data_IF_158480385606
#
_entry.id   IF_158480385606
#
_cell.length_a   1.000
_cell.length_b   1.000
_cell.length_c   1.000
_cell.angle_alpha   90.00
_cell.angle_beta   90.00
_cell.angle_gamma   90.00
#
_symmetry.space_group_name_H-M   'P 1'
#
loop_
_entity.id
_entity.type
_entity.pdbx_description
1 polymer ?
#
# COMPACT_ATOMS: atom_id res chain seq x y z
N UNK A 1 6.81 -5.04 3.63
CA UNK A 1 5.86 -4.90 2.67
C UNK A 1 5.81 -4.45 1.54
N UNK A 2 6.07 -4.40 -0.02
CA UNK A 2 5.86 -3.46 -1.25
C UNK A 2 4.82 -3.23 -0.73
N UNK A 3 4.54 -1.25 -1.30
CA UNK A 3 3.42 -0.63 -1.42
C UNK A 3 3.36 0.42 -2.85
N UNK A 4 2.30 0.42 -3.44
CA UNK A 4 1.90 1.44 -4.39
C UNK A 4 1.13 2.10 -4.20
N UNK A 5 1.33 3.38 -3.81
CA UNK A 5 0.34 4.23 -3.69
C UNK A 5 -0.19 4.70 -4.86
N UNK A 6 -1.45 5.49 -5.32
CA UNK A 6 -2.06 6.10 -6.68
C UNK A 6 -2.75 7.02 -5.96
N UNK A 7 -3.28 7.90 -6.69
CA UNK A 7 -3.94 9.18 -6.70
C UNK A 7 -5.07 9.17 -7.68
N UNK A 8 -6.26 9.01 -7.42
CA UNK A 8 -7.00 9.07 -8.57
C UNK A 8 -7.86 9.91 -7.96
N UNK A 9 -8.92 11.09 -8.97
CA UNK A 9 -9.97 11.77 -8.44
C UNK A 9 -11.18 10.89 -8.02
N UNK A 10 -11.75 11.57 -6.98
CA UNK A 10 -12.69 11.13 -6.30
C UNK A 10 -14.17 11.31 -7.19
N UNK A 11 -14.84 10.26 -6.70
CA UNK A 11 -16.21 10.41 -7.36
C UNK A 11 -17.14 11.05 -6.67
N UNK A 12 -18.31 11.85 -6.91
CA UNK A 12 -18.74 12.89 -6.05
C UNK A 12 -19.62 12.11 -5.02
N UNK A 13 -20.13 11.01 -5.47
CA UNK A 13 -21.27 10.08 -5.12
C UNK A 13 -20.27 9.32 -3.83
N UNK A 14 -19.33 8.70 -3.93
CA UNK A 14 -18.60 7.65 -2.89
C UNK A 14 -17.71 8.51 -1.81
N UNK A 15 -18.42 7.84 -0.52
CA UNK A 15 -17.63 8.48 0.83
C UNK A 15 -16.41 7.94 0.67
N UNK A 16 -15.66 6.89 -0.09
CA UNK A 16 -14.67 5.73 0.18
C UNK A 16 -13.11 7.14 -0.21
N UNK A 17 -12.61 6.96 1.03
CA UNK A 17 -10.93 7.53 0.94
C UNK A 17 -9.92 6.62 -0.07
N UNK A 18 -9.85 5.34 0.37
CA UNK A 18 -9.36 4.77 -0.07
C UNK A 18 -9.54 3.71 -0.42
N UNK A 19 -8.98 2.54 -1.49
CA UNK A 19 -9.26 1.38 -1.84
C UNK A 19 -7.82 0.69 -1.55
N UNK A 20 -7.69 -0.59 -0.92
CA UNK A 20 -6.61 -1.14 -0.56
C UNK A 20 -6.53 -2.51 -1.56
N UNK A 21 -5.83 -3.50 -2.19
CA UNK A 21 -6.11 -4.04 -2.55
C UNK A 21 -4.33 -4.96 -2.56
N UNK A 22 -4.89 -6.09 -2.52
CA UNK A 22 -3.23 -6.85 -1.89
C UNK A 22 -3.30 -7.80 -3.85
N UNK A 23 -1.94 -7.43 -3.81
CA UNK A 23 -1.50 -8.95 -5.43
C UNK A 23 -0.70 -9.86 -4.84
N UNK A 24 -1.51 -11.17 -5.04
CA UNK A 24 -0.73 -12.50 -5.09
C UNK A 24 0.77 -12.13 -5.47
N UNK A 25 1.49 -13.14 -4.61
CA UNK A 25 2.82 -13.42 -5.00
C UNK A 25 2.94 -14.39 -6.12
N UNK A 26 3.46 -14.63 -7.22
CA UNK A 26 3.56 -15.44 -7.82
C UNK A 26 4.69 -16.37 -7.25
N UNK A 27 4.30 -18.00 -7.47
CA UNK A 27 5.03 -19.05 -6.62
C UNK A 27 6.30 -19.23 -6.94
N UNK A 28 7.02 -18.59 -8.12
CA UNK A 28 8.10 -18.81 -9.10
C UNK A 28 8.76 -17.47 -8.62
N UNK A 29 8.15 -16.14 -8.20
CA UNK A 29 8.75 -14.86 -7.90
C UNK A 29 9.78 -14.33 -6.88
N UNK A 30 10.72 -14.01 -7.28
CA UNK A 30 11.36 -13.15 -5.77
C UNK A 30 11.12 -12.58 -4.77
N UNK A 31 9.80 -11.75 -5.37
CA UNK A 31 9.10 -10.40 -5.26
C UNK A 31 8.46 -10.42 -3.60
N UNK A 32 8.20 -9.27 -3.03
CA UNK A 32 7.37 -9.70 -1.67
C UNK A 32 6.49 -9.30 -1.94
N UNK A 33 5.31 -9.52 -0.94
CA UNK A 33 4.04 -9.10 -1.64
C UNK A 33 4.00 -7.92 -1.70
N UNK A 34 3.10 -7.40 -2.82
CA UNK A 34 3.02 -5.85 -2.73
C UNK A 34 1.38 -5.64 -3.14
N UNK A 35 1.31 -4.73 -2.02
CA UNK A 35 0.12 -3.88 -1.61
C UNK A 35 -0.40 -2.54 -2.63
N UNK A 36 -1.57 -2.33 -3.17
CA UNK A 36 -1.86 -1.24 -4.19
C UNK A 36 -2.90 -0.43 -3.15
N UNK A 37 -2.51 0.95 -2.92
CA UNK A 37 -3.31 1.89 -2.06
C UNK A 37 -3.93 3.00 -3.44
N UNK A 38 -5.56 2.74 -3.63
CA UNK A 38 -5.52 3.80 -4.14
C UNK A 38 -6.16 5.02 -3.58
N UNK A 39 -5.96 5.93 -3.28
CA UNK A 39 -5.93 7.48 -2.75
C UNK A 39 -7.42 7.68 -3.57
N UNK A 40 -8.65 8.93 -2.72
CA UNK A 40 -9.24 9.07 -3.63
C UNK A 40 -9.51 11.11 -3.43
N UNK A 41 -9.13 12.03 -4.18
CA UNK A 41 -9.40 13.22 -4.01
C UNK A 41 -7.66 13.62 -3.33
N UNK A 42 -7.66 14.01 -2.39
CA UNK A 42 -6.61 15.02 -1.59
C UNK A 42 -5.42 13.78 -1.32
N UNK A 43 -4.46 13.89 -1.72
CA UNK A 43 -3.37 13.01 -1.29
C UNK A 43 -3.18 13.76 0.05
N UNK A 44 -3.31 13.63 1.58
CA UNK A 44 -2.84 13.45 2.79
C UNK A 44 -2.44 12.34 3.51
N UNK A 45 -1.09 13.11 4.34
CA UNK A 45 -0.55 11.79 5.35
C UNK A 45 -1.80 11.18 6.08
N UNK A 46 -2.46 11.44 6.50
CA UNK A 46 -3.78 11.09 7.26
C UNK A 46 -4.91 10.23 7.12
N UNK A 47 -5.15 10.25 5.15
CA UNK A 47 -5.64 9.77 4.62
C UNK A 47 -4.99 8.16 3.68
N UNK A 48 -3.67 8.29 3.93
CA UNK A 48 -2.34 7.48 3.55
C UNK A 48 -2.32 6.63 4.84
N UNK A 49 -2.04 7.18 5.78
CA UNK A 49 -1.96 6.29 7.38
C UNK A 49 -3.41 5.82 7.47
N UNK A 50 -4.56 5.77 7.35
CA UNK A 50 -5.74 5.16 7.35
C UNK A 50 -5.86 3.96 6.41
N UNK A 51 -5.29 4.31 5.31
CA UNK A 51 -5.07 3.08 3.90
C UNK A 51 -4.74 2.11 4.88
N UNK A 52 -3.22 2.15 5.21
CA UNK A 52 -2.03 1.27 5.50
C UNK A 52 -2.19 0.58 6.81
N UNK A 53 -3.31 1.52 7.95
CA UNK A 53 -3.60 0.60 8.56
C UNK A 53 -4.68 -0.32 7.83
N UNK A 54 -5.74 0.12 7.32
CA UNK A 54 -5.97 -1.23 6.86
C UNK A 54 -6.03 -2.41 6.35
N UNK A 55 -4.50 -2.08 5.73
CA UNK A 55 -3.18 -3.07 5.19
C UNK A 55 -3.28 -3.91 6.25
N UNK A 56 -2.48 -3.42 6.93
CA UNK A 56 -1.90 -4.10 8.32
C UNK A 56 -2.66 -4.80 9.26
N UNK A 57 -4.00 -4.59 9.21
CA UNK A 57 -5.15 -5.02 10.56
C UNK A 57 -5.84 -6.06 9.52
N UNK A 58 -6.04 -5.83 8.12
CA UNK A 58 -6.04 -6.75 7.30
C UNK A 58 -5.46 -8.49 7.24
N UNK A 59 -4.17 -8.19 7.28
CA UNK A 59 -3.07 -8.83 7.20
C UNK A 59 -3.02 -9.60 8.86
N UNK A 60 -3.59 -9.02 9.54
CA UNK A 60 -3.36 -9.34 11.06
C UNK A 60 -4.40 -10.79 11.08
N UNK A 61 -6.49 -10.29 10.21
CA UNK A 61 -7.01 -11.01 10.58
C UNK A 61 -6.63 -13.06 9.62
N UNK A 62 -5.65 -12.69 8.10
CA UNK A 62 -5.81 -13.46 7.17
C UNK A 62 -3.88 -14.26 7.27
N UNK A 63 -4.38 -15.48 8.42
CA UNK A 63 -3.27 -16.04 8.05
C UNK A 63 -2.85 -17.12 7.22
N UNK A 64 -3.63 -17.05 6.36
CA UNK A 64 -3.20 -17.89 4.78
C UNK A 64 -2.12 -17.28 3.78
N UNK A 65 -2.03 -17.98 3.13
CA UNK A 65 -1.05 -18.24 2.22
C UNK A 65 -1.40 -17.29 0.78
N UNK A 66 -1.17 -16.73 -0.02
CA UNK A 66 -1.80 -16.43 -1.33
C UNK A 66 -3.17 -15.56 -1.01
N UNK A 67 -3.76 -15.07 0.23
CA UNK A 67 -4.45 -14.52 0.45
C UNK A 67 -4.68 -13.07 -0.47
N UNK A 68 -5.80 -13.06 -1.46
CA UNK A 68 -6.18 -11.45 -2.18
C UNK A 68 -7.11 -10.73 -1.14
N UNK A 69 -7.02 -9.49 -1.54
CA UNK A 69 -7.74 -8.69 -0.41
C UNK A 69 -7.76 -7.54 -0.70
N UNK A 70 -9.39 -6.84 -1.04
CA UNK A 70 -9.82 -6.15 -1.55
C UNK A 70 -10.49 -4.72 -0.09
N UNK A 71 -10.04 -4.10 0.08
CA UNK A 71 -11.17 -3.30 0.90
C UNK A 71 -11.21 -1.62 0.37
N UNK A 72 -12.13 -1.30 0.74
CA UNK A 72 -12.91 -0.08 0.78
C UNK A 72 -12.48 0.71 2.21
N UNK A 73 -12.01 1.79 2.20
CA UNK A 73 -12.01 2.73 4.14
C UNK A 73 -12.29 3.84 3.60
N UNK A 74 -13.39 3.86 4.54
CA UNK A 74 -14.21 5.26 4.94
C UNK A 74 -13.97 5.79 5.90
N UNK A 75 -13.87 6.92 5.83
CA UNK A 75 -13.48 8.17 7.15
C UNK A 75 -14.73 7.67 8.18
N UNK A 76 -15.93 7.11 7.75
CA UNK A 76 -17.82 7.34 9.25
C UNK A 76 -17.36 5.88 9.44
N UNK A 77 -16.68 4.89 8.60
CA UNK A 77 -17.30 3.41 8.91
C UNK A 77 -15.59 2.75 9.29
N UNK A 78 -14.77 3.02 9.02
CA UNK A 78 -13.28 2.24 8.64
C UNK A 78 -13.14 1.55 7.59
N UNK A 79 -12.52 0.33 7.72
CA UNK A 79 -12.24 -0.42 6.41
C UNK A 79 -13.19 -1.72 5.69
N UNK A 80 -13.82 -2.05 4.71
CA UNK A 80 -14.77 -2.88 4.31
C UNK A 80 -14.15 -3.69 3.31
N UNK A 81 -14.48 -5.07 3.14
CA UNK A 81 -14.64 -5.57 2.08
C UNK A 81 -14.20 -7.01 2.08
N UNK A 82 -13.45 -8.19 1.26
CA UNK A 82 -13.10 -9.36 1.45
C UNK A 82 -12.30 -9.91 0.87
N UNK A 83 -11.84 -10.48 1.91
CA UNK A 83 -10.63 -11.62 1.43
C UNK A 83 -10.69 -12.59 0.79
N UNK A 84 -10.00 -13.40 -0.45
CA UNK A 84 -10.19 -14.68 -0.82
C UNK A 84 -8.79 -15.64 -1.02
N UNK A 85 -9.05 -17.05 -0.88
CA UNK A 85 -7.89 -17.80 -1.10
C UNK A 85 -7.97 -19.11 -1.05
N UNK A 86 -7.06 -20.11 -1.65
CA UNK A 86 -7.43 -21.52 -1.90
C UNK A 86 -7.15 -22.05 -0.93
N UNK A 87 -8.29 -22.64 -0.28
CA UNK A 87 -8.37 -23.76 0.97
C UNK A 87 -6.48 -24.90 0.25
N UNK A 88 -6.13 -25.00 0.81
CA UNK A 88 -4.93 -25.91 0.91
C UNK A 88 -5.05 -27.71 0.72
N UNK A 89 -6.05 -27.98 1.56
CA UNK A 89 -6.63 -29.10 1.48
C UNK A 89 -7.87 -29.51 0.51
N UNK A 90 -8.37 -28.69 -0.24
CA UNK A 90 -10.11 -29.31 -1.07
C UNK A 90 -9.98 -28.39 -2.13
N UNK A 91 -8.55 -27.32 -2.32
CA UNK A 91 -8.22 -26.73 -3.63
C UNK A 91 -9.11 -25.66 -4.03
N UNK A 92 -10.89 -25.77 -2.81
CA UNK A 92 -11.36 -24.37 -3.25
C UNK A 92 -11.08 -23.19 -2.84
N UNK A 93 -11.90 -21.76 -3.56
CA UNK A 93 -11.40 -20.36 -3.42
C UNK A 93 -12.48 -20.60 -2.04
N UNK A 94 -12.08 -20.01 -1.34
CA UNK A 94 -12.58 -19.80 -0.24
C UNK A 94 -12.61 -17.80 0.20
N UNK A 95 -14.23 -17.52 0.41
CA UNK A 95 -13.94 -15.64 0.67
C UNK A 95 -14.22 -15.21 1.97
N UNK A 96 -13.80 -14.37 2.79
CA UNK A 96 -14.41 -14.39 3.92
C UNK A 96 -14.37 -12.63 4.12
N UNK A 97 -15.50 -12.05 4.18
CA UNK A 97 -15.77 -10.48 4.56
C UNK A 97 -14.65 -10.16 5.82
N UNK A 98 -14.29 -8.92 5.37
CA UNK A 98 -13.65 -8.24 6.57
C UNK A 98 -14.41 -7.11 6.78
N UNK A 99 -14.65 -6.53 7.73
CA UNK A 99 -14.99 -5.61 8.53
C UNK A 99 -13.90 -5.34 9.76
N UNK A 100 -13.18 -3.87 9.71
CA UNK A 100 -12.45 -3.69 10.20
C UNK A 100 -12.87 -2.16 10.74
N UNK A 101 -13.64 -2.01 12.09
CA UNK A 101 -13.92 -1.02 13.04
C UNK A 101 -12.96 0.45 12.75
N UNK A 102 -13.61 1.45 12.53
CA UNK A 102 -12.43 2.61 12.33
C UNK A 102 -11.51 3.12 13.41
N UNK A 103 -12.38 2.76 14.93
CA UNK A 103 -11.46 2.87 16.28
C UNK A 103 -10.14 2.59 16.09
N UNK A 104 -10.88 0.78 15.50
CA UNK A 104 -9.40 0.28 15.23
C UNK A 104 -8.12 0.85 14.84
N UNK A 105 -8.50 1.46 13.38
CA UNK A 105 -8.29 1.70 11.97
C UNK A 105 -7.74 2.92 12.30
N UNK A 106 -8.14 3.94 13.01
CA UNK A 106 -7.93 5.28 13.88
C UNK A 106 -6.30 5.34 14.31
N UNK A 107 -6.62 4.14 15.69
CA UNK A 107 -5.30 3.81 16.85
C UNK A 107 -4.38 3.46 16.19
N UNK A 108 -4.18 2.52 14.83
CA UNK A 108 -3.47 2.23 14.55
C UNK A 108 -2.52 2.77 13.33
N UNK A 109 -3.33 3.96 12.56
CA UNK A 109 -3.20 5.16 11.57
C UNK A 109 -2.32 6.18 12.49
N UNK A 110 -2.86 6.57 13.85
CA UNK A 110 -1.90 7.00 14.90
C UNK A 110 -0.26 6.53 15.09
N UNK A 111 -0.51 5.11 15.29
CA UNK A 111 1.25 4.39 15.42
C UNK A 111 1.82 5.08 14.34
N UNK A 112 1.29 4.50 13.13
CA UNK A 112 1.55 4.61 12.05
C UNK A 112 2.37 6.01 11.45
N UNK A 113 1.71 7.58 11.92
CA UNK A 113 1.96 8.34 11.90
C UNK A 113 3.41 8.92 13.07
N UNK A 114 3.36 8.25 13.84
CA UNK A 114 3.80 8.52 15.18
C UNK A 114 5.41 7.90 14.39
N UNK A 115 5.75 6.79 14.08
CA UNK A 115 6.57 6.22 13.84
C UNK A 115 7.04 6.18 12.18
N UNK A 116 6.60 6.33 11.24
CA UNK A 116 6.91 6.87 9.23
C UNK A 116 6.20 8.01 9.27
N UNK A 117 5.78 9.31 10.06
CA UNK A 117 4.82 10.14 9.41
C UNK A 117 5.56 10.82 8.65
N UNK A 118 7.11 11.24 8.46
CA UNK A 118 7.91 12.02 7.61
C UNK A 118 7.33 11.23 6.21
N UNK A 119 8.10 9.99 6.12
CA UNK A 119 7.76 9.05 4.86
C UNK A 119 6.30 9.55 4.47
N UNK A 120 5.35 8.90 5.34
CA UNK A 120 3.95 9.67 4.80
C UNK A 120 3.63 10.80 4.32
N UNK A 121 4.16 11.46 4.80
CA UNK A 121 3.73 12.93 4.30
C UNK A 121 4.75 13.79 2.88
N UNK A 122 5.91 12.91 3.01
CA UNK A 122 6.81 13.02 2.03
C UNK A 122 5.76 12.40 0.81
N UNK A 123 5.23 11.16 0.73
CA UNK A 123 4.48 10.26 -0.57
C UNK A 123 3.46 10.91 -1.00
N UNK A 124 2.77 11.35 0.50
CA UNK A 124 1.20 12.40 -0.04
C UNK A 124 1.75 13.27 -0.77
N UNK A 125 3.04 14.49 -0.56
CA UNK A 125 3.21 15.34 -1.21
C UNK A 125 3.74 15.14 -2.61
N UNK A 126 4.44 13.67 -2.87
CA UNK A 126 5.06 14.14 -4.02
C UNK A 126 3.94 13.71 -5.01
N UNK A 127 2.77 13.01 -4.44
CA UNK A 127 1.69 12.32 -5.23
C UNK A 127 0.72 13.82 -5.18
N UNK A 128 0.86 14.66 -4.72
CA UNK A 128 0.26 15.93 -4.69
C UNK A 128 0.64 16.96 -5.54
N UNK A 129 2.13 16.76 -6.25
CA UNK A 129 2.20 17.58 -7.16
C UNK A 129 1.58 17.99 -8.25
N UNK A 130 1.85 19.42 -8.95
CA UNK A 130 0.85 19.56 -9.60
C UNK A 130 0.90 19.33 -11.08
N UNK A 131 2.74 19.11 -11.36
CA UNK A 131 3.83 19.14 -12.35
C UNK A 131 3.78 17.66 -12.80
N UNK A 132 2.67 16.77 -12.49
CA UNK A 132 2.98 15.24 -12.80
C UNK A 132 2.73 15.08 -14.44
N UNK A 133 3.73 14.36 -15.36
CA UNK A 133 3.69 14.69 -16.70
C UNK A 133 2.84 14.13 -17.32
N UNK A 134 1.69 14.71 -18.16
CA UNK A 134 0.86 14.79 -18.78
C UNK A 134 0.65 13.07 -19.58
N UNK A 135 -0.73 12.05 -19.13
CA UNK A 135 -0.38 10.97 -19.23
C UNK A 135 -0.39 10.12 -18.46
N UNK A 136 0.79 10.57 -17.59
CA UNK A 136 1.35 9.73 -16.60
C UNK A 136 0.41 9.37 -15.35
N UNK A 137 0.34 8.22 -14.74
CA UNK A 137 -0.26 7.59 -13.33
C UNK A 137 -0.26 8.47 -11.82
N UNK A 138 -0.71 9.31 -11.33
CA UNK A 138 -0.07 9.52 -10.29
C UNK A 138 0.21 8.42 -9.20
N UNK A 139 1.24 7.83 -9.65
CA UNK A 139 1.60 6.33 -8.68
C UNK A 139 2.85 6.72 -7.83
N UNK A 140 3.20 6.27 -6.35
CA UNK A 140 4.32 6.08 -5.91
C UNK A 140 4.62 4.88 -5.46
N UNK A 141 5.96 4.23 -5.05
CA UNK A 141 6.14 3.16 -4.94
C UNK A 141 7.37 3.32 -3.29
N UNK A 142 7.17 2.77 -2.19
CA UNK A 142 7.91 2.40 -1.19
C UNK A 142 7.67 1.56 -0.59
N UNK A 143 8.72 0.49 0.29
CA UNK A 143 8.55 -0.70 1.17
C UNK A 143 8.25 0.03 2.73
N UNK A 144 7.69 -0.58 3.14
CA UNK A 144 7.33 -0.60 4.76
C UNK A 144 7.95 -1.65 5.53
N UNK A 145 8.82 -2.08 6.34
CA UNK A 145 8.86 -3.06 7.30
C UNK A 145 7.45 -2.86 8.41
N UNK A 146 6.95 -3.81 8.40
CA UNK A 146 5.70 -3.90 8.99
C UNK A 146 6.79 -4.25 10.59
N UNK A 147 6.13 -4.04 11.93
CA UNK A 147 6.78 -4.39 12.81
C UNK A 147 6.40 -6.00 13.72
N UNK A 148 5.69 -5.87 13.10
CA UNK A 148 5.48 -7.39 13.39
C UNK A 148 5.87 -8.13 12.31
N UNK A 149 6.56 -8.39 11.30
CA UNK A 149 7.32 -9.12 10.90
C UNK A 149 8.88 -8.97 11.72
N UNK A 150 9.47 -7.95 12.21
CA UNK A 150 10.42 -8.05 13.22
C UNK A 150 10.51 -8.80 14.35
N UNK A 151 9.34 -9.61 14.55
CA UNK A 151 9.22 -10.07 15.84
C UNK A 151 9.80 -12.09 15.44
N UNK A 152 9.73 -12.35 13.94
CA UNK A 152 10.28 -13.79 14.03
C UNK A 152 11.28 -13.98 13.56
N UNK A 153 12.41 -13.22 13.11
CA UNK A 153 13.11 -13.87 12.88
C UNK A 153 14.10 -12.83 11.78
N UNK A 154 15.90 -12.79 12.65
CA UNK A 154 16.53 -11.95 11.46
C UNK A 154 16.56 -10.44 11.80
N UNK A 155 18.08 -10.59 12.37
CA UNK A 155 18.62 -9.15 12.29
C UNK A 155 18.74 -8.58 10.79
N UNK A 156 17.52 -7.93 10.60
CA UNK A 156 17.89 -6.95 9.48
C UNK A 156 18.08 -5.22 10.08
N UNK A 157 18.92 -4.26 9.24
CA UNK A 157 19.59 -2.91 9.88
C UNK A 157 18.35 -2.73 10.08
N UNK A 158 18.17 -2.45 10.99
CA UNK A 158 17.61 -0.75 11.70
C UNK A 158 17.61 -0.01 10.93
N UNK A 159 16.08 0.93 11.17
CA UNK A 159 16.44 2.23 9.91
C UNK A 159 16.59 3.56 10.97
N UNK A 160 17.86 3.47 10.98
CA UNK A 160 18.90 4.33 11.15
C UNK A 160 19.93 4.94 10.04
N UNK A 161 20.23 4.39 8.97
CA UNK A 161 20.61 4.76 7.66
C UNK A 161 20.12 5.26 6.70
N UNK A 162 20.31 6.84 6.96
CA UNK A 162 20.24 7.96 5.49
C UNK A 162 20.51 7.12 4.16
N UNK A 163 21.58 5.97 4.44
CA UNK A 163 21.85 5.37 3.44
C UNK A 163 20.53 4.43 2.42
N UNK A 164 20.09 4.34 3.16
CA UNK A 164 18.67 3.53 2.64
C UNK A 164 17.97 4.29 2.13
N UNK A 165 17.54 5.56 2.28
CA UNK A 165 17.19 6.96 1.03
C UNK A 165 18.16 6.97 0.13
N UNK A 166 18.95 7.29 -0.10
CA UNK A 166 20.07 7.33 -1.04
C UNK A 166 20.06 5.91 -2.01
N UNK A 167 19.70 5.22 -1.77
CA UNK A 167 19.31 3.62 -2.66
C UNK A 167 18.01 4.18 -3.60
N UNK A 168 17.30 4.78 -2.59
CA UNK A 168 15.70 4.72 -3.31
C UNK A 168 15.61 6.10 -3.78
N UNK A 169 16.30 7.19 -4.00
CA UNK A 169 16.97 8.26 -4.72
C UNK A 169 17.09 7.57 -6.00
N UNK A 170 18.18 6.58 -6.27
CA UNK A 170 18.70 5.86 -7.53
C UNK A 170 17.87 5.13 -8.47
N UNK A 171 16.98 4.62 -7.57
CA UNK A 171 15.69 3.90 -7.82
C UNK A 171 14.73 4.83 -9.04
N UNK A 172 14.66 5.93 -8.05
CA UNK A 172 13.75 6.69 -9.13
C UNK A 172 14.61 7.57 -10.21
N UNK A 173 15.99 7.79 -10.42
CA UNK A 173 16.54 8.07 -11.33
C UNK A 173 16.62 7.36 -12.88
N UNK A 174 16.17 5.75 -11.99
CA UNK A 174 16.36 5.10 -13.50
C UNK A 174 14.82 4.52 -13.66
N UNK A 175 14.67 4.82 -13.40
CA UNK A 175 12.83 5.06 -13.66
C UNK A 175 12.61 5.94 -14.87
N UNK A 176 13.11 7.16 -14.98
CA UNK A 176 13.61 7.76 -15.90
C UNK A 176 13.94 7.68 -17.32
N UNK A 177 14.50 6.42 -17.99
CA UNK A 177 15.34 5.50 -18.14
C UNK A 177 14.54 4.69 -19.50
N UNK A 178 13.27 5.18 -19.27
CA UNK A 178 12.56 3.72 -20.15
C UNK A 178 12.31 5.08 -21.32
N UNK A 179 12.85 5.62 -21.66
CA UNK A 179 11.87 6.52 -23.06
C UNK A 179 12.20 5.53 -24.11
N UNK A 180 10.84 5.01 -24.72
CA UNK A 180 10.44 4.64 -25.70
C UNK A 180 11.32 4.72 -26.88
N UNK A 181 11.82 4.13 -27.39
CA UNK A 181 12.89 4.66 -29.15
C UNK A 181 11.63 4.04 -30.06
N UNK A 182 10.70 4.82 -30.64
CA UNK A 182 9.69 4.71 -31.50
C UNK A 182 10.55 5.36 -32.61
N UNK A 183 11.33 4.25 -33.17
CA UNK A 183 12.18 4.42 -34.67
C UNK A 183 10.62 3.86 -35.53
N UNK A 184 10.52 4.75 -36.47
CA UNK A 184 9.67 4.71 -37.50
C UNK A 184 10.51 5.14 -38.70
N UNK A 185 10.68 4.48 -39.33
CA UNK A 185 10.91 4.43 -40.80
C UNK A 185 11.36 3.11 -41.44
#
# INVERSE_FOLDING_TARGET
MDVLVRLEARSSDSPVVAHVNSMPVLPLGTRSRREVVTLYGVADAQSLALALAATVESERLGAHTGVVRHLGVWPDRGAVGDSAWRDGTTGRLVTQDLDIPLLILEARASELLGTCGSTLRRVAAGLAMPDWPEGTERALSFSFASADAVALGGAGPSLEDDAGVESWLDSIRQADAFTFEVEGD
#
